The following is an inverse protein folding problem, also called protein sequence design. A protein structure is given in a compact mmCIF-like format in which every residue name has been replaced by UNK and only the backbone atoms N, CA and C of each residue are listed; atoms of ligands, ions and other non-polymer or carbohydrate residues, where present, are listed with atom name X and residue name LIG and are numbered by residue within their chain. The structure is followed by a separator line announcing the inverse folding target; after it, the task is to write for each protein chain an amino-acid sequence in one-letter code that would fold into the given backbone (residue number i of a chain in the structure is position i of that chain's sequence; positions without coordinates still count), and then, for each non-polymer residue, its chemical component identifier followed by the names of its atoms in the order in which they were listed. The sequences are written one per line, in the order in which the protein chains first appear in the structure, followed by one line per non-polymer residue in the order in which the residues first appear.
data_IF_021175636998
#
_entry.id   IF_021175636998
#
_cell.length_a   1.000
_cell.length_b   1.000
_cell.length_c   1.000
_cell.angle_alpha   90.00
_cell.angle_beta   90.00
_cell.angle_gamma   90.00
#
_symmetry.space_group_name_H-M   'P 1'
#
loop_
_entity.id
_entity.type
_entity.pdbx_description
1 polymer ?
#
# COMPACT_ATOMS: atom_id res chain seq x y z
N UNK A 1 -7.05 6.43 79.98
CA UNK A 1 -6.52 5.71 79.09
C UNK A 1 -6.94 6.08 77.31
N UNK A 2 -5.30 6.96 77.27
CA UNK A 2 -5.33 7.92 76.09
C UNK A 2 -4.77 6.48 75.05
N UNK A 3 -5.60 6.10 74.29
CA UNK A 3 -5.19 5.09 73.29
C UNK A 3 -4.84 5.53 71.87
N UNK A 4 -3.25 5.81 72.04
CA UNK A 4 -2.51 6.48 70.81
C UNK A 4 -2.58 5.13 69.53
N UNK A 5 -3.78 5.44 68.57
CA UNK A 5 -4.10 4.63 67.69
C UNK A 5 -2.72 4.79 66.80
N UNK A 6 -2.57 3.66 66.43
CA UNK A 6 -1.21 3.29 65.61
C UNK A 6 -1.39 4.07 64.58
N UNK A 7 -1.10 5.06 64.18
CA UNK A 7 -1.36 6.13 62.66
C UNK A 7 -0.19 4.63 61.76
N UNK A 8 1.26 4.46 61.89
CA UNK A 8 2.02 4.07 60.95
C UNK A 8 1.20 2.27 60.87
N UNK A 9 1.01 1.62 61.52
CA UNK A 9 0.08 0.38 61.39
C UNK A 9 -1.26 0.39 60.44
N UNK A 10 -1.90 1.60 60.63
CA UNK A 10 -2.76 2.27 59.69
C UNK A 10 -2.30 2.28 58.24
N UNK A 11 -1.10 3.49 58.35
CA UNK A 11 -0.88 3.80 57.31
C UNK A 11 -0.14 2.60 56.06
N UNK A 12 0.40 1.62 56.97
CA UNK A 12 0.93 0.51 56.20
C UNK A 12 0.43 -0.57 55.83
N UNK A 13 -0.69 -0.47 56.79
CA UNK A 13 -2.19 -1.52 56.31
C UNK A 13 -3.10 -1.25 55.26
N UNK A 14 -2.67 0.29 55.13
CA UNK A 14 -3.69 0.96 53.79
C UNK A 14 -2.84 0.81 52.61
N UNK A 15 -1.27 1.31 52.52
CA UNK A 15 -0.31 0.57 51.25
C UNK A 15 -0.33 -0.82 50.92
N UNK A 16 -0.96 -1.09 51.82
CA UNK A 16 -0.66 -2.82 51.12
C UNK A 16 -2.37 -3.43 51.14
N UNK A 17 -3.22 -2.58 51.01
CA UNK A 17 -4.42 -2.91 50.70
C UNK A 17 -4.35 -2.14 49.05
N UNK A 18 -4.43 -0.72 48.72
CA UNK A 18 -4.31 -0.48 47.67
C UNK A 18 -3.44 -0.98 46.84
N UNK A 19 -1.68 -1.50 47.08
CA UNK A 19 -0.75 -2.33 46.35
C UNK A 19 -1.87 -3.62 46.06
N UNK A 20 -2.86 -4.01 46.84
CA UNK A 20 -3.33 -5.50 46.19
C UNK A 20 -4.79 -5.20 45.44
N UNK A 21 -5.03 -4.22 45.55
CA UNK A 21 -6.61 -3.57 44.74
C UNK A 21 -5.68 -3.07 43.60
N UNK A 22 -4.70 -2.61 43.53
CA UNK A 22 -4.32 -2.02 42.03
C UNK A 22 -3.45 -3.54 41.16
N UNK A 23 -2.91 -4.23 42.16
CA UNK A 23 -2.81 -5.78 41.17
C UNK A 23 -3.52 -6.36 40.67
N UNK A 24 -5.05 -6.24 41.66
CA UNK A 24 -6.12 -7.47 41.32
C UNK A 24 -6.44 -7.12 39.97
N UNK A 25 -6.72 -5.19 40.08
CA UNK A 25 -7.00 -4.39 39.00
C UNK A 25 -6.96 -4.92 37.71
N UNK A 26 -5.32 -4.22 37.51
CA UNK A 26 -4.28 -4.95 36.61
C UNK A 26 -4.52 -6.42 35.97
N UNK A 27 -4.36 -6.96 37.07
CA UNK A 27 -4.93 -8.25 36.84
C UNK A 27 -6.22 -9.05 35.90
N UNK A 28 -7.73 -8.08 36.23
CA UNK A 28 -8.46 -8.23 35.73
C UNK A 28 -8.26 -7.49 34.41
N UNK A 29 -7.73 -6.27 34.03
CA UNK A 29 -7.04 -5.80 32.98
C UNK A 29 -7.06 -7.00 31.99
N UNK A 30 -5.86 -7.14 32.03
CA UNK A 30 -5.13 -8.79 31.14
C UNK A 30 -5.81 -9.48 30.94
N UNK A 31 -6.73 -10.36 32.01
CA UNK A 31 -7.45 -11.14 32.03
C UNK A 31 -8.78 -10.77 30.97
N UNK A 32 -9.18 -9.65 31.00
CA UNK A 32 -10.18 -8.98 30.37
C UNK A 32 -9.89 -9.13 28.71
N UNK A 33 -8.43 -8.20 28.43
CA UNK A 33 -7.55 -8.36 27.46
C UNK A 33 -7.82 -9.58 26.80
N UNK A 34 -6.64 -10.51 27.35
CA UNK A 34 -6.92 -12.00 27.11
C UNK A 34 -8.11 -12.78 26.53
N UNK A 35 -8.98 -12.10 27.22
CA UNK A 35 -10.30 -13.10 26.95
C UNK A 35 -11.04 -12.30 25.60
N UNK A 36 -11.24 -11.25 25.60
CA UNK A 36 -11.33 -10.40 23.70
C UNK A 36 -10.22 -10.79 22.85
N UNK A 37 -9.09 -11.09 22.83
CA UNK A 37 -8.10 -11.63 22.07
C UNK A 37 -8.13 -12.90 21.81
N UNK A 38 -8.74 -13.61 22.40
CA UNK A 38 -9.50 -15.15 22.54
C UNK A 38 -10.36 -15.49 21.81
N UNK A 39 -11.77 -14.53 22.14
CA UNK A 39 -12.52 -14.34 21.63
C UNK A 39 -12.68 -14.24 20.18
N UNK A 40 -11.78 -12.82 19.60
CA UNK A 40 -11.75 -12.44 18.17
C UNK A 40 -10.49 -13.66 17.36
N UNK A 41 -9.98 -14.60 17.93
CA UNK A 41 -9.10 -15.39 17.28
C UNK A 41 -9.57 -15.92 16.44
N UNK A 42 -11.24 -16.30 15.95
CA UNK A 42 -11.58 -17.19 15.38
C UNK A 42 -12.19 -16.19 13.83
N UNK A 43 -11.87 -14.85 13.86
CA UNK A 43 -12.14 -13.65 12.72
C UNK A 43 -10.51 -13.10 12.38
N UNK A 44 -9.42 -13.89 12.37
CA UNK A 44 -8.44 -13.40 12.58
C UNK A 44 -8.40 -14.11 10.89
N UNK A 45 -8.45 -15.64 10.16
CA UNK A 45 -8.64 -16.03 9.22
C UNK A 45 -9.70 -15.12 8.40
N UNK A 46 -10.33 -14.65 8.67
CA UNK A 46 -11.67 -14.01 7.37
C UNK A 46 -10.79 -12.55 7.45
N UNK A 47 -10.53 -11.47 8.30
CA UNK A 47 -9.94 -10.55 8.36
C UNK A 47 -8.48 -10.73 7.09
N UNK A 48 -7.88 -12.12 7.12
CA UNK A 48 -6.87 -12.21 6.19
C UNK A 48 -7.02 -12.34 4.89
N UNK A 49 -8.13 -12.83 5.15
CA UNK A 49 -8.86 -13.23 3.65
C UNK A 49 -9.27 -11.84 2.92
N UNK A 50 -10.12 -11.11 3.82
CA UNK A 50 -10.72 -9.37 3.14
C UNK A 50 -8.95 -8.90 3.12
N UNK A 51 -8.74 -8.67 4.21
CA UNK A 51 -7.10 -8.10 3.78
C UNK A 51 -6.32 -8.87 2.12
N UNK A 52 -6.16 -9.78 1.75
CA UNK A 52 -5.51 -10.42 1.08
C UNK A 52 -6.70 -10.05 -0.48
N UNK A 53 -7.82 -9.88 -0.60
CA UNK A 53 -8.50 -9.36 -1.61
C UNK A 53 -8.58 -7.91 -2.02
N UNK A 54 -8.48 -7.29 -1.04
CA UNK A 54 -8.54 -5.84 -0.82
C UNK A 54 -6.87 -5.35 -1.82
N UNK A 55 -5.83 -5.72 -1.00
CA UNK A 55 -5.05 -5.97 -1.55
C UNK A 55 -4.58 -6.43 -2.80
N UNK A 56 -4.85 -7.08 -3.24
CA UNK A 56 -5.21 -7.88 -4.69
C UNK A 56 -6.06 -6.93 -5.86
N UNK A 57 -6.99 -6.20 -5.43
CA UNK A 57 -7.89 -5.32 -5.89
C UNK A 57 -6.93 -3.70 -6.00
N UNK A 58 -6.39 -3.11 -4.82
CA UNK A 58 -5.77 -2.10 -5.03
C UNK A 58 -4.61 -2.34 -6.03
N UNK A 59 -3.80 -3.36 -6.03
CA UNK A 59 -2.32 -3.32 -6.51
C UNK A 59 -2.77 -3.85 -8.30
N UNK A 60 -3.65 -5.06 -8.60
CA UNK A 60 -3.81 -5.68 -9.60
C UNK A 60 -4.04 -4.81 -10.69
N UNK A 61 -5.53 -3.81 -10.09
CA UNK A 61 -6.33 -3.22 -10.83
C UNK A 61 -6.26 -1.89 -10.93
N UNK A 62 -6.59 -1.44 -9.61
CA UNK A 62 -6.57 0.03 -9.24
C UNK A 62 -4.99 1.07 -9.59
N UNK A 63 -4.15 0.51 -9.01
CA UNK A 63 -2.89 1.30 -9.26
C UNK A 63 -2.32 1.25 -10.53
N UNK A 64 -2.47 0.15 -11.50
CA UNK A 64 -2.19 0.16 -12.58
C UNK A 64 -3.25 0.59 -13.75
N UNK A 65 -4.28 1.07 -13.43
CA UNK A 65 -5.00 1.47 -13.96
C UNK A 65 -4.87 3.56 -13.78
N UNK A 66 -4.58 3.84 -12.91
CA UNK A 66 -4.15 5.03 -12.01
C UNK A 66 -2.76 5.44 -12.81
N UNK A 67 -2.05 4.62 -13.24
CA UNK A 67 -0.73 4.91 -13.76
C UNK A 67 -0.41 5.07 -15.40
N UNK A 68 -1.83 4.12 -15.97
CA UNK A 68 -2.12 3.80 -16.90
C UNK A 68 -2.17 5.33 -17.47
N UNK A 69 -3.55 5.91 -17.01
CA UNK A 69 -4.44 6.82 -17.02
C UNK A 69 -3.53 7.96 -17.35
N UNK A 70 -2.44 8.44 -17.11
CA UNK A 70 -1.37 9.48 -17.80
C UNK A 70 -0.65 8.71 -18.46
N UNK A 71 -0.52 8.03 -19.41
CA UNK A 71 0.18 7.46 -20.52
C UNK A 71 -0.44 7.58 -21.57
N UNK A 72 -1.91 7.45 -21.74
CA UNK A 72 -3.09 7.20 -22.56
C UNK A 72 -3.84 8.49 -23.15
N UNK A 73 -4.21 9.42 -21.77
CA UNK A 73 -4.69 10.44 -22.02
C UNK A 73 -3.97 11.80 -22.04
N UNK A 74 -3.97 13.07 -22.81
CA UNK A 74 -2.78 14.19 -23.20
C UNK A 74 -3.75 14.95 -22.87
N UNK A 75 -4.07 15.25 -21.29
CA UNK A 75 -4.71 16.24 -20.83
C UNK A 75 -4.52 16.81 -19.34
N UNK A 76 -5.20 17.73 -19.12
CA UNK A 76 -4.96 18.29 -17.83
C UNK A 76 -5.76 17.84 -16.89
N UNK A 77 -6.93 17.20 -17.16
CA UNK A 77 -7.73 16.45 -15.95
C UNK A 77 -7.34 14.91 -16.48
N UNK A 78 -6.24 14.27 -16.91
CA UNK A 78 -5.85 13.04 -16.68
C UNK A 78 -5.24 12.90 -15.62
N UNK A 79 -4.72 14.00 -15.24
CA UNK A 79 -3.47 14.09 -13.64
C UNK A 79 -4.74 14.00 -12.29
N UNK A 80 -5.92 14.69 -12.25
CA UNK A 80 -6.59 14.69 -11.42
C UNK A 80 -7.72 13.41 -11.24
N UNK A 81 -7.46 12.65 -12.44
CA UNK A 81 -7.96 11.15 -12.90
C UNK A 81 -7.27 10.59 -12.15
N UNK A 82 -5.50 10.56 -12.45
CA UNK A 82 -5.04 9.51 -11.72
C UNK A 82 -4.91 9.74 -10.11
N UNK A 83 -4.76 10.99 -9.91
CA UNK A 83 -5.13 10.77 -8.24
C UNK A 83 -6.02 10.75 -7.62
N UNK A 84 -7.70 10.67 -8.31
CA UNK A 84 -8.71 9.90 -7.74
C UNK A 84 -8.81 8.89 -7.78
N UNK A 85 -8.09 7.83 -8.81
CA UNK A 85 -7.95 6.82 -8.58
C UNK A 85 -6.60 6.08 -7.73
N UNK A 86 -6.09 7.37 -7.60
CA UNK A 86 -4.77 6.65 -7.04
C UNK A 86 -5.15 6.54 -5.09
N UNK A 87 -5.84 7.75 -4.64
CA UNK A 87 -6.87 7.73 -3.37
C UNK A 87 -7.80 6.72 -3.13
N UNK A 88 -8.76 5.89 -4.08
CA UNK A 88 -9.59 4.91 -3.90
C UNK A 88 -8.45 4.06 -3.76
N UNK A 89 -7.39 3.81 -4.65
CA UNK A 89 -6.19 2.23 -4.09
C UNK A 89 -5.47 2.66 -2.94
N UNK A 90 -5.39 3.72 -2.29
CA UNK A 90 -4.93 3.66 -1.28
C UNK A 90 -6.37 3.93 0.24
N UNK A 91 -7.23 4.20 -0.07
CA UNK A 91 -8.59 3.32 0.70
C UNK A 91 -8.66 2.26 1.02
N UNK A 92 -8.35 1.56 -0.13
CA UNK A 92 -8.61 -0.23 -0.44
C UNK A 92 -7.00 -0.44 0.61
N UNK A 93 -6.34 0.51 0.53
CA UNK A 93 -4.89 -0.39 1.17
C UNK A 93 -5.12 -0.01 2.71
N UNK A 94 -5.66 0.87 3.35
CA UNK A 94 -5.70 1.25 4.51
C UNK A 94 -6.58 -0.20 5.27
N UNK A 95 -7.35 -0.89 4.95
CA UNK A 95 -7.61 -1.98 5.67
C UNK A 95 -6.60 -2.96 5.62
N UNK A 96 -5.51 -3.02 4.90
CA UNK A 96 -4.18 -3.35 4.45
C UNK A 96 -3.17 -3.34 6.05
N UNK A 97 -2.95 -4.31 7.01
CA UNK A 97 -1.85 -4.56 7.73
C UNK A 97 -0.71 -3.58 7.53
N UNK A 98 -0.05 -3.05 8.37
CA UNK A 98 1.42 -2.50 8.01
C UNK A 98 2.75 -3.47 7.52
N UNK A 99 2.55 -3.22 6.45
CA UNK A 99 3.81 -3.95 5.65
C UNK A 99 4.68 -2.87 4.72
N UNK A 100 6.20 -3.36 4.86
CA UNK A 100 7.26 -2.17 4.21
C UNK A 100 6.36 -2.04 2.82
N UNK A 101 6.00 -2.45 2.21
CA UNK A 101 5.25 -1.88 0.80
C UNK A 101 4.32 -1.20 0.71
N UNK A 102 3.34 -1.11 2.40
CA UNK A 102 2.54 -0.23 2.53
C UNK A 102 2.78 1.38 2.94
N UNK A 103 3.74 0.97 3.70
CA UNK A 103 4.67 2.35 4.25
C UNK A 103 5.36 2.99 3.24
N UNK A 104 6.05 1.96 2.30
CA UNK A 104 7.06 2.80 0.66
C UNK A 104 5.93 3.80 0.04
N UNK A 105 4.66 3.09 -0.32
CA UNK A 105 3.76 3.25 -0.92
C UNK A 105 2.76 4.31 -0.09
N UNK A 106 2.34 4.63 1.05
CA UNK A 106 2.46 5.88 1.86
C UNK A 106 3.35 7.01 1.41
N UNK A 107 4.42 6.99 1.15
CA UNK A 107 4.92 7.79 0.59
C UNK A 107 4.93 8.02 -0.51
N UNK A 108 4.32 7.37 -1.61
CA UNK A 108 4.41 7.97 -2.99
C UNK A 108 3.94 9.14 -3.55
N UNK A 109 2.51 9.53 -3.04
CA UNK A 109 1.55 11.08 -3.14
C UNK A 109 2.00 12.27 -2.93
N UNK A 110 3.06 12.14 -1.77
CA UNK A 110 3.97 13.18 -1.09
C UNK A 110 5.29 13.24 -2.25
N UNK A 111 6.01 12.51 -2.38
CA UNK A 111 7.08 12.41 -3.88
C UNK A 111 6.28 13.10 -5.37
N UNK A 112 5.20 12.27 -5.40
CA UNK A 112 4.35 12.88 -6.81
C UNK A 112 3.67 14.06 -6.79
N UNK A 113 3.17 14.70 -5.45
CA UNK A 113 2.33 16.10 -5.19
C UNK A 113 3.70 17.18 -5.29
N UNK A 114 4.73 16.84 -4.74
CA UNK A 114 6.41 17.70 -4.83
C UNK A 114 6.99 17.38 -6.05
N UNK A 115 7.30 16.69 -6.68
CA UNK A 115 7.74 16.53 -8.16
C UNK A 115 6.84 17.43 -9.22
N UNK A 116 5.21 17.27 -9.09
CA UNK A 116 4.48 18.30 -9.95
C UNK A 116 4.07 18.71 -9.85
N UNK A 117 4.00 19.20 -8.58
CA UNK A 117 4.09 20.85 -8.26
C UNK A 117 5.09 21.71 -8.94
N UNK A 118 6.57 20.96 -8.54
CA UNK A 118 7.65 21.51 -9.02
C UNK A 118 7.83 22.21 -10.92
N UNK A 119 7.36 20.91 -11.50
CA UNK A 119 7.27 20.50 -13.02
C UNK A 119 6.30 21.44 -13.63
N UNK A 120 4.90 22.05 -13.09
CA UNK A 120 4.07 23.12 -13.33
C UNK A 120 4.64 24.27 -13.22
N UNK A 121 5.74 24.07 -12.28
CA UNK A 121 6.39 26.11 -11.91
C UNK A 121 7.53 26.10 -12.67
N UNK A 122 8.74 25.12 -12.77
CA UNK A 122 9.47 25.29 -13.19
C UNK A 122 9.71 25.12 -15.01
N UNK A 123 8.63 23.88 -15.26
CA UNK A 123 8.93 22.96 -16.69
C UNK A 123 9.92 22.31 -16.91
N UNK A 124 11.02 22.32 -15.87
CA UNK A 124 12.11 21.53 -16.22
C UNK A 124 11.69 20.31 -15.12
N UNK A 125 12.52 19.10 -15.53
CA UNK A 125 12.81 17.67 -15.20
C UNK A 125 12.94 17.14 -13.59
N UNK A 126 12.42 17.31 -12.67
CA UNK A 126 13.26 17.42 -11.11
C UNK A 126 13.50 16.24 -11.09
N UNK A 127 14.79 16.24 -10.65
CA UNK A 127 15.39 14.36 -10.17
C UNK A 127 14.64 13.72 -9.45
N UNK A 128 13.68 14.41 -8.83
CA UNK A 128 12.59 13.44 -7.86
C UNK A 128 11.74 12.35 -8.98
N UNK A 129 11.81 12.87 -10.60
CA UNK A 129 10.60 12.25 -11.27
C UNK A 129 11.10 10.57 -11.32
N UNK A 130 12.41 10.69 -11.89
CA UNK A 130 12.88 9.16 -12.14
C UNK A 130 12.19 8.22 -10.87
N UNK A 131 12.82 8.54 -9.71
CA UNK A 131 12.72 7.90 -8.30
C UNK A 131 11.13 7.75 -8.01
N UNK A 132 10.81 8.70 -8.01
CA UNK A 132 8.96 8.15 -7.87
C UNK A 132 8.50 7.46 -9.00
N UNK A 133 8.59 7.36 -10.17
CA UNK A 133 8.26 6.51 -11.42
C UNK A 133 9.21 5.32 -11.04
N UNK A 134 10.18 4.57 -11.06
CA UNK A 134 10.64 3.42 -10.34
C UNK A 134 9.83 2.71 -9.38
N UNK A 135 9.98 3.54 -8.17
CA UNK A 135 9.68 3.52 -6.93
C UNK A 135 8.45 2.72 -6.95
N UNK A 136 7.70 3.38 -7.86
CA UNK A 136 5.93 3.34 -7.84
C UNK A 136 5.94 1.83 -8.71
N UNK A 137 6.84 1.55 -9.99
CA UNK A 137 6.48 0.15 -10.52
C UNK A 137 7.09 -1.12 -9.42
N UNK A 138 8.36 -0.85 -9.07
CA UNK A 138 8.90 -1.95 -7.87
C UNK A 138 7.39 -2.23 -6.90
N UNK A 139 6.55 -1.27 -6.16
CA UNK A 139 5.89 -0.77 -5.57
C UNK A 139 4.60 -2.18 -6.05
N UNK A 140 4.04 -1.79 -7.22
CA UNK A 140 3.16 -2.33 -7.79
C UNK A 140 3.47 -3.31 -8.19
N UNK A 141 4.58 -4.40 -8.52
CA UNK A 141 4.98 -5.40 -8.56
C UNK A 141 5.11 -6.12 -7.19
N UNK A 142 5.69 -5.89 -6.01
CA UNK A 142 5.90 -6.63 -4.87
C UNK A 142 4.59 -6.25 -3.57
N UNK A 143 3.33 -5.48 -4.32
CA UNK A 143 1.61 -5.43 -4.12
C UNK A 143 1.16 -6.47 -4.31
N UNK A 144 1.13 -6.89 -5.75
CA UNK A 144 0.64 -8.19 -6.29
C UNK A 144 1.62 -9.31 -5.57
N UNK A 145 2.33 -9.01 -5.37
CA UNK A 145 3.03 -10.74 -4.83
C UNK A 145 2.46 -10.35 -3.61
N UNK A 146 2.57 -9.72 -2.55
CA UNK A 146 2.32 -9.23 -1.33
C UNK A 146 0.49 -9.71 -1.23
N UNK A 147 -0.34 -9.11 -2.12
CA UNK A 147 -1.68 -9.54 -1.88
C UNK A 147 -1.90 -11.29 -2.57
N UNK A 148 -0.87 -11.36 -3.46
CA UNK A 148 -1.49 -13.58 -3.27
C UNK A 148 -0.90 -13.83 -2.41
N UNK A 149 -0.27 -13.25 -2.03
CA UNK A 149 0.71 -14.63 -0.78
C UNK A 149 -0.26 -14.18 0.37
N UNK A 150 -1.10 -13.04 0.82
CA UNK A 150 -1.91 -13.00 1.53
C UNK A 150 -3.43 -13.86 1.72
N UNK A 151 -3.48 -13.95 -0.08
CA UNK A 151 -4.89 -14.84 -0.25
C UNK A 151 -4.44 -16.44 -0.10
N UNK A 152 -2.90 -16.85 -0.25
CA UNK A 152 -2.29 -18.10 0.03
C UNK A 152 -2.37 -18.33 1.38
N UNK A 153 -2.02 -17.56 2.43
CA UNK A 153 -2.06 -17.36 3.80
C UNK A 153 -3.05 -17.91 4.43
N UNK A 154 -4.26 -16.66 3.65
CA UNK A 154 -5.26 -17.05 4.82
C UNK A 154 -6.15 -18.27 4.48
N UNK A 155 -5.95 -19.68 3.72
CA UNK A 155 -6.65 -20.71 3.15
C UNK A 155 -7.69 -20.46 2.86
N UNK A 156 -7.13 -19.57 1.34
CA UNK A 156 -8.49 -19.01 0.51
C UNK A 156 -8.72 -20.28 -0.39
N UNK A 157 -9.95 -20.75 -1.47
CA UNK A 157 -10.67 -21.47 -1.81
C UNK A 157 -9.39 -21.75 -2.97
N UNK A 158 -9.36 -23.04 -3.47
CA UNK A 158 -8.37 -23.19 -4.61
C UNK A 158 -9.33 -22.41 -5.72
N UNK A 159 -10.40 -22.18 -5.92
CA UNK A 159 -11.00 -21.39 -6.88
C UNK A 159 -10.71 -20.02 -6.79
N UNK A 160 -10.38 -19.21 -5.51
CA UNK A 160 -9.78 -18.27 -5.28
C UNK A 160 -8.53 -17.97 -5.46
N UNK A 161 -7.45 -18.92 -5.86
CA UNK A 161 -5.70 -18.59 -5.77
C UNK A 161 -6.10 -18.85 -7.58
N UNK A 162 -7.20 -19.62 -7.77
CA UNK A 162 -6.86 -19.68 -9.56
C UNK A 162 -7.47 -18.31 -9.98
N UNK A 163 -8.39 -17.78 -9.51
CA UNK A 163 -8.72 -16.55 -10.20
C UNK A 163 -8.16 -15.14 -10.15
N UNK A 164 -7.12 -15.42 -8.74
CA UNK A 164 -6.50 -14.09 -8.95
C UNK A 164 -5.22 -14.96 -9.49
N UNK A 165 -4.81 -15.85 -9.76
CA UNK A 165 -3.52 -15.77 -10.45
C UNK A 165 -4.07 -15.80 -12.42
N UNK A 166 -5.43 -15.51 -12.56
CA UNK A 166 -5.61 -15.71 -13.88
C UNK A 166 -5.67 -14.20 -14.03
N UNK A 167 -6.38 -13.22 -13.71
CA UNK A 167 -6.75 -11.84 -13.00
C UNK A 167 -5.07 -11.07 -12.82
N UNK A 168 -4.03 -11.43 -12.48
CA UNK A 168 -3.21 -10.85 -12.12
C UNK A 168 -1.69 -11.28 -13.52
N UNK A 169 -2.06 -12.58 -14.18
CA UNK A 169 -1.80 -12.66 -15.16
C UNK A 169 -2.22 -11.75 -16.79
N UNK A 170 -3.50 -12.16 -16.58
CA UNK A 170 -3.77 -10.95 -17.77
C UNK A 170 -3.40 -9.24 -17.43
N UNK A 171 -3.81 -8.81 -16.24
CA UNK A 171 -3.24 -7.61 -16.08
C UNK A 171 -1.47 -7.06 -16.41
N UNK A 172 -0.49 -8.30 -15.98
CA UNK A 172 0.67 -8.50 -16.04
C UNK A 172 1.19 -8.59 -17.53
N UNK A 173 0.46 -9.21 -18.42
CA UNK A 173 0.75 -9.44 -19.52
C UNK A 173 0.29 -8.29 -20.84
N UNK A 174 -1.02 -7.37 -20.67
CA UNK A 174 -1.35 -6.28 -20.99
C UNK A 174 -0.50 -5.30 -20.67
N UNK A 175 0.12 -5.00 -19.43
CA UNK A 175 1.28 -4.44 -19.22
C UNK A 175 2.34 -4.65 -20.26
N UNK A 176 2.87 -5.46 -20.22
CA UNK A 176 3.93 -6.19 -20.47
C UNK A 176 3.60 -5.63 -22.42
N UNK A 177 2.60 -6.13 -23.00
CA UNK A 177 2.20 -5.45 -24.30
C UNK A 177 2.06 -4.01 -24.46
N UNK A 178 1.98 -3.40 -24.07
CA UNK A 178 1.89 -1.79 -23.55
C UNK A 178 3.71 -1.28 -23.59
N UNK A 179 4.56 -2.16 -22.71
CA UNK A 179 5.78 -1.66 -22.60
C UNK A 179 6.62 -2.15 -24.01
N UNK A 180 6.16 -3.68 -24.73
CA UNK A 180 6.52 -3.51 -26.23
C UNK A 180 6.25 -3.19 -27.54
N UNK A 181 4.93 -2.48 -27.42
CA UNK A 181 4.45 -1.64 -28.16
C UNK A 181 5.11 0.17 -28.22
N UNK A 182 5.01 -0.11 -26.93
CA UNK A 182 5.79 1.40 -26.79
C UNK A 182 7.38 1.44 -26.91
N UNK A 183 8.44 0.51 -26.57
CA UNK A 183 9.59 0.44 -27.01
C UNK A 183 9.40 -0.23 -28.86
N UNK A 184 8.64 -0.80 -29.39
CA UNK A 184 8.65 -0.65 -30.94
C UNK A 184 8.36 0.39 -31.61
N UNK A 185 7.56 1.67 -30.92
CA UNK A 185 7.47 2.60 -31.71
C UNK A 185 8.49 4.00 -31.43
N UNK A 186 9.30 3.73 -30.49
CA UNK A 186 10.25 4.46 -30.10
C UNK A 186 11.28 4.13 -31.20
N UNK A 187 11.61 2.86 -31.82
CA UNK A 187 12.75 2.21 -32.41
C UNK A 187 12.00 2.50 -33.93
N UNK A 188 11.11 2.44 -34.26
CA UNK A 188 10.31 3.04 -35.52
C UNK A 188 11.41 4.57 -35.86
N UNK A 189 10.23 5.30 -35.28
CA UNK A 189 10.45 6.85 -35.07
C UNK A 189 12.28 6.98 -35.02
N UNK A 190 12.56 6.48 -34.65
CA UNK A 190 14.56 6.85 -34.77
C UNK A 190 14.82 6.74 -36.26
N UNK A 191 14.38 5.49 -36.81
CA UNK A 191 14.60 4.70 -38.31
C UNK A 191 14.59 5.86 -38.99
N UNK A 192 12.86 6.25 -38.96
CA UNK A 192 12.27 6.93 -40.19
C UNK A 192 13.54 8.89 -40.01
N UNK A 193 13.82 8.71 -38.79
CA UNK A 193 14.71 10.20 -38.56
C UNK A 193 15.90 10.13 -39.06
N UNK A 194 16.91 9.37 -39.03
CA UNK A 194 17.92 8.45 -39.71
C UNK A 194 17.70 8.19 -40.97
N UNK A 195 16.44 8.06 -41.60
CA UNK A 195 16.46 7.67 -42.91
C UNK A 195 16.28 8.98 -44.12
N UNK A 196 15.45 9.82 -43.01
CA UNK A 196 15.40 10.88 -43.30
C UNK A 196 16.66 12.53 -43.17
N UNK A 197 17.14 12.19 -42.27
CA UNK A 197 18.57 12.80 -42.18
C UNK A 197 19.91 12.21 -43.36
N UNK A 198 19.71 10.75 -43.68
CA UNK A 198 20.54 10.06 -44.82
C UNK A 198 20.26 10.28 -45.87
N UNK A 199 18.84 10.68 -46.42
CA UNK A 199 18.58 11.10 -47.84
C UNK A 199 19.40 13.09 -47.77
N UNK A 200 18.79 13.67 -47.01
CA UNK A 200 19.02 15.04 -46.74
C UNK A 200 20.68 15.60 -47.12
N UNK A 201 21.37 14.46 -46.97
CA UNK A 201 22.82 14.52 -47.13
C UNK A 201 23.52 13.90 -48.81
N UNK A 202 22.81 13.59 -49.41
CA UNK A 202 23.30 12.85 -50.71
C UNK A 202 22.34 14.00 -51.61
N UNK A 203 21.70 14.98 -51.19
CA UNK A 203 21.24 16.34 -52.24
C UNK A 203 22.48 17.46 -51.91
#
# INVERSE_FOLDING_TARGET
MNGTVDQSLFSTKSNKMDNKLTRTAYLYSILASATILYQDLHLVPSYAKAYGILMSVAFILIFPLGATVLRLVKSKHAVWLHFGIQLTGWALMLGGLATVIVVLMLIQPFLGVIHHWIYIRKKTRTALAPVHVWLGRILIILGMVNGGLGLRLADNTHGGKIAYGVVAGVCGAMYLAWVVYRLRRRGNGRKEVENVELLGTVE
#
